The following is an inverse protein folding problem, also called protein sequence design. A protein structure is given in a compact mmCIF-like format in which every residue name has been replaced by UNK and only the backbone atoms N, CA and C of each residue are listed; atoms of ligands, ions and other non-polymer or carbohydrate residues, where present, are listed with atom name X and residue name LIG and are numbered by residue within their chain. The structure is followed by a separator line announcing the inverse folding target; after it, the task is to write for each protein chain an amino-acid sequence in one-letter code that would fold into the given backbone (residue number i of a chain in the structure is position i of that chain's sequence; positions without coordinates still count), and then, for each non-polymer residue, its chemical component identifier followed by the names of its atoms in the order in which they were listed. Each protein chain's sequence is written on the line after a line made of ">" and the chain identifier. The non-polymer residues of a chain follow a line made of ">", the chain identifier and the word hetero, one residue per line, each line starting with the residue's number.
data_IF_483151567633
#
_entry.id   IF_483151567633
#
_cell.length_a   1.000
_cell.length_b   1.000
_cell.length_c   1.000
_cell.angle_alpha   90.00
_cell.angle_beta   90.00
_cell.angle_gamma   90.00
#
_symmetry.space_group_name_H-M   'P 1'
#
loop_
_entity.id
_entity.type
_entity.pdbx_description
1 polymer ?
#
# COMPACT_ATOMS: atom_id res chain seq x y z
N UNK A 1 25.33 -2.65 -26.02
CA UNK A 1 24.02 -2.24 -26.68
C UNK A 1 23.27 -3.80 -25.70
N UNK A 2 23.01 -3.25 -24.21
CA UNK A 2 22.60 -3.97 -23.08
C UNK A 2 21.42 -3.56 -23.10
N UNK A 3 19.98 -4.96 -23.73
CA UNK A 3 19.16 -4.45 -23.71
C UNK A 3 18.21 -4.08 -22.15
N UNK A 4 18.18 -2.89 -21.97
CA UNK A 4 17.13 -2.29 -21.34
C UNK A 4 15.83 -2.69 -21.14
N UNK A 5 15.23 -3.51 -22.09
CA UNK A 5 13.83 -2.57 -22.54
C UNK A 5 12.92 -4.22 -22.12
N UNK A 6 13.69 -5.50 -21.51
CA UNK A 6 13.06 -6.48 -20.57
C UNK A 6 11.86 -6.24 -19.70
N UNK A 7 12.73 -5.50 -19.07
CA UNK A 7 11.90 -5.27 -17.45
C UNK A 7 10.86 -4.51 -17.33
N UNK A 8 10.16 -3.84 -18.41
CA UNK A 8 9.26 -2.87 -18.24
C UNK A 8 7.74 -3.58 -18.18
N UNK A 9 8.39 -4.62 -18.96
CA UNK A 9 7.10 -5.03 -19.50
C UNK A 9 6.01 -6.49 -18.74
N UNK A 10 7.23 -6.86 -18.01
CA UNK A 10 6.48 -7.82 -16.94
C UNK A 10 6.22 -7.22 -15.99
N UNK A 11 5.67 -5.97 -15.59
CA UNK A 11 5.20 -5.58 -14.59
C UNK A 11 3.96 -5.23 -15.04
N UNK A 12 3.31 -5.09 -16.35
CA UNK A 12 2.13 -4.50 -16.79
C UNK A 12 1.38 -6.18 -16.91
N UNK A 13 0.34 -5.84 -16.81
CA UNK A 13 -0.95 -6.85 -17.46
C UNK A 13 -1.77 -6.99 -18.68
N UNK A 14 -1.21 -7.99 -19.27
CA UNK A 14 -1.81 -7.94 -20.71
C UNK A 14 -3.35 -8.76 -20.94
N UNK A 15 -4.03 -8.84 -20.02
CA UNK A 15 -5.52 -9.48 -20.28
C UNK A 15 -6.08 -8.94 -21.03
N UNK A 16 -6.91 -9.04 -22.09
CA UNK A 16 -8.02 -8.68 -22.31
C UNK A 16 -9.41 -8.80 -22.28
N UNK A 17 -9.73 -9.32 -21.08
CA UNK A 17 -10.71 -9.50 -20.25
C UNK A 17 -10.64 -7.95 -19.04
N UNK A 18 -11.53 -7.12 -19.36
CA UNK A 18 -11.53 -6.01 -18.66
C UNK A 18 -12.05 -6.04 -17.05
N UNK A 19 -13.12 -7.02 -16.75
CA UNK A 19 -13.28 -7.64 -15.60
C UNK A 19 -12.09 -8.54 -15.26
N UNK A 20 -11.00 -8.98 -15.01
CA UNK A 20 -10.14 -9.39 -14.85
C UNK A 20 -8.87 -8.72 -14.84
N UNK A 21 -8.59 -7.02 -15.34
CA UNK A 21 -7.60 -6.23 -15.75
C UNK A 21 -6.84 -6.41 -14.23
N UNK A 22 -7.71 -5.76 -13.19
CA UNK A 22 -7.21 -5.19 -12.42
C UNK A 22 -7.62 -6.21 -11.46
N UNK A 23 -6.09 -6.98 -10.28
CA UNK A 23 -6.81 -8.59 -9.37
C UNK A 23 -5.61 -8.15 -8.43
N UNK A 24 -5.88 -7.62 -8.07
CA UNK A 24 -4.79 -7.67 -6.28
C UNK A 24 -4.88 -8.88 -5.74
N UNK A 25 -3.88 -9.20 -4.81
CA UNK A 25 -3.72 -10.55 -4.34
C UNK A 25 -4.52 -11.94 -5.29
N UNK A 26 -5.11 -12.14 -5.96
CA UNK A 26 -5.90 -12.66 -6.57
C UNK A 26 -4.63 -14.01 -7.29
N UNK A 27 -4.69 -15.54 -7.10
CA UNK A 27 -3.36 -16.12 -7.80
C UNK A 27 -3.41 -15.81 -8.95
N UNK A 28 -4.39 -15.32 -10.48
CA UNK A 28 -4.21 -15.33 -11.32
C UNK A 28 -3.64 -13.29 -11.38
N UNK A 29 -3.31 -13.10 -10.51
CA UNK A 29 -2.97 -11.92 -11.16
C UNK A 29 -1.54 -11.82 -11.50
N UNK A 30 -1.66 -10.86 -12.75
CA UNK A 30 -0.24 -10.88 -13.72
C UNK A 30 0.33 -9.55 -14.02
N UNK A 31 -0.07 -8.71 -12.90
CA UNK A 31 0.18 -6.98 -13.32
C UNK A 31 -0.37 -6.26 -12.84
N UNK A 32 -0.20 -5.13 -12.95
CA UNK A 32 -1.19 -3.82 -13.31
C UNK A 32 -1.67 -2.85 -14.06
N UNK A 33 -2.67 -2.33 -14.62
CA UNK A 33 -3.39 -1.42 -15.39
C UNK A 33 -2.67 -0.08 -15.30
N UNK A 34 -2.67 0.74 -16.19
CA UNK A 34 -2.45 2.00 -16.15
C UNK A 34 -3.76 2.51 -16.01
N UNK A 35 -4.37 3.19 -15.21
CA UNK A 35 -4.92 4.28 -14.67
C UNK A 35 -4.58 5.63 -14.63
N UNK A 36 -5.78 6.76 -14.94
CA UNK A 36 -5.57 8.10 -14.69
C UNK A 36 -6.72 8.86 -13.62
N UNK A 37 -6.16 9.82 -12.93
CA UNK A 37 -6.61 10.64 -11.69
C UNK A 37 -6.33 11.43 -11.56
N UNK A 38 -6.92 12.59 -10.68
CA UNK A 38 -6.45 13.46 -9.94
C UNK A 38 -7.78 13.64 -8.60
N UNK A 39 -7.13 13.85 -7.77
CA UNK A 39 -7.62 14.18 -6.28
C UNK A 39 -7.38 15.34 -5.29
N UNK A 40 -7.75 16.37 -4.75
CA UNK A 40 -7.27 17.27 -4.08
C UNK A 40 -8.09 16.97 -2.22
N UNK A 41 -6.94 16.97 -1.26
CA UNK A 41 -7.37 17.03 -0.06
C UNK A 41 -6.86 18.21 0.63
N UNK A 42 -8.17 18.66 1.58
CA UNK A 42 -7.23 20.29 2.21
C UNK A 42 -7.10 19.59 3.77
N UNK A 43 -6.14 19.74 4.07
CA UNK A 43 -5.26 19.16 5.13
C UNK A 43 -5.50 20.68 6.37
N UNK A 44 -5.71 20.31 7.52
CA UNK A 44 -5.88 21.45 7.98
C UNK A 44 -5.77 21.23 9.31
N UNK A 45 -5.15 22.04 10.62
CA UNK A 45 -5.18 21.85 11.64
C UNK A 45 -6.30 21.58 12.79
N UNK A 46 -6.53 20.86 13.41
CA UNK A 46 -7.45 19.98 13.70
C UNK A 46 -8.40 21.39 14.98
N UNK A 47 -7.65 21.72 15.93
CA UNK A 47 -8.69 22.87 16.19
C UNK A 47 -8.69 24.39 15.62
N UNK A 48 -7.94 24.45 14.39
CA UNK A 48 -8.63 25.53 13.80
C UNK A 48 -10.06 24.99 12.76
N UNK A 49 -9.64 24.04 12.20
CA UNK A 49 -11.19 23.16 11.75
C UNK A 49 -12.31 23.25 12.48
N UNK A 50 -11.88 22.92 14.12
CA UNK A 50 -12.89 23.08 14.69
C UNK A 50 -13.41 24.38 15.45
N UNK A 51 -12.48 25.55 15.63
CA UNK A 51 -13.14 26.74 15.72
C UNK A 51 -14.00 27.24 14.56
N UNK A 52 -13.32 27.22 13.41
CA UNK A 52 -14.71 27.53 12.44
C UNK A 52 -15.21 26.89 12.02
N UNK A 53 -16.24 25.74 12.31
CA UNK A 53 -16.95 25.00 12.54
C UNK A 53 -17.11 24.00 11.35
N UNK A 54 -15.69 23.97 10.38
CA UNK A 54 -15.39 23.04 9.59
C UNK A 54 -16.15 21.71 9.51
N UNK A 55 -16.38 21.10 8.41
CA UNK A 55 -17.02 19.81 8.44
C UNK A 55 -15.76 18.61 8.41
N UNK A 56 -15.27 17.81 9.22
CA UNK A 56 -14.11 16.93 9.36
C UNK A 56 -14.62 15.71 8.68
N UNK A 57 -13.85 15.32 7.85
CA UNK A 57 -14.10 14.17 7.20
C UNK A 57 -13.31 12.57 8.16
N UNK A 58 -11.98 13.35 8.35
CA UNK A 58 -10.87 12.44 9.28
C UNK A 58 -10.30 12.83 9.63
N UNK A 59 -9.21 12.08 10.18
CA UNK A 59 -8.20 12.62 11.04
C UNK A 59 -6.77 11.41 10.32
N UNK A 60 -5.87 12.61 9.76
CA UNK A 60 -4.02 11.38 10.12
C UNK A 60 -4.00 11.57 11.33
N UNK A 61 -3.87 10.32 11.73
CA UNK A 61 -3.39 10.36 13.64
C UNK A 61 -2.18 9.96 13.36
N UNK A 62 -1.24 9.07 12.14
CA UNK A 62 -0.03 8.61 12.42
C UNK A 62 0.53 8.33 10.79
N UNK A 63 2.71 8.82 10.75
CA UNK A 63 2.80 8.65 9.53
C UNK A 63 3.68 7.45 9.87
N UNK A 64 4.21 6.88 8.89
CA UNK A 64 5.63 5.90 8.78
C UNK A 64 6.41 5.66 7.09
N UNK A 65 7.63 6.31 6.87
CA UNK A 65 8.05 6.37 5.94
C UNK A 65 9.29 5.75 6.08
N UNK A 66 9.87 4.32 4.99
CA UNK A 66 11.04 3.82 4.77
C UNK A 66 11.03 3.87 3.68
N UNK A 67 12.28 3.11 3.51
CA UNK A 67 13.16 2.78 2.00
C UNK A 67 13.99 1.26 2.40
N UNK A 68 13.16 0.34 1.37
CA UNK A 68 14.22 -1.10 1.27
C UNK A 68 15.57 -0.79 1.35
N UNK A 69 16.39 0.19 0.65
CA UNK A 69 17.45 -0.08 0.04
C UNK A 69 18.28 -1.53 -0.44
N UNK A 70 17.29 -2.44 -0.72
CA UNK A 70 17.36 -3.54 -1.62
C UNK A 70 17.52 -3.48 -3.21
N UNK A 71 16.87 -3.28 -3.70
CA UNK A 71 16.97 -3.04 -5.03
C UNK A 71 16.44 -1.73 -5.74
N UNK A 72 16.51 -1.65 -7.27
CA UNK A 72 16.65 -0.43 -7.57
C UNK A 72 14.90 -0.24 -7.98
N UNK A 73 14.44 -1.47 -8.22
CA UNK A 73 12.94 -1.85 -8.94
C UNK A 73 12.48 -2.64 -8.35
N UNK A 74 12.76 -3.59 -6.98
CA UNK A 74 11.90 -4.93 -6.48
C UNK A 74 11.91 -4.83 -5.12
N UNK A 75 10.85 -4.60 -4.65
CA UNK A 75 10.35 -4.44 -3.01
C UNK A 75 11.60 -5.21 -2.35
N UNK A 76 11.73 -5.85 -0.96
CA UNK A 76 12.35 -6.44 -0.26
C UNK A 76 11.65 -7.52 0.14
N UNK A 77 12.27 -9.01 -0.37
CA UNK A 77 11.08 -9.83 -0.54
C UNK A 77 10.77 -10.42 1.09
N UNK A 78 11.63 -9.97 2.20
CA UNK A 78 11.07 -9.86 3.19
C UNK A 78 10.20 -8.86 3.64
N UNK A 79 9.94 -7.91 3.10
CA UNK A 79 8.85 -6.96 3.61
C UNK A 79 9.00 -6.26 4.76
N UNK A 80 10.57 -6.06 5.08
CA UNK A 80 10.91 -5.31 6.39
C UNK A 80 10.91 -4.21 6.17
N UNK A 81 10.89 -3.44 5.28
CA UNK A 81 10.85 -1.73 5.21
C UNK A 81 9.28 -1.52 5.32
N UNK A 82 7.93 -2.34 4.29
CA UNK A 82 6.80 -2.33 4.58
C UNK A 82 6.28 -2.31 6.09
N UNK A 83 6.95 -3.83 6.64
CA UNK A 83 6.25 -3.76 7.74
C UNK A 83 7.02 -2.47 9.03
N UNK A 84 7.74 -2.37 8.71
CA UNK A 84 8.46 -0.72 9.63
C UNK A 84 7.74 0.29 9.46
N UNK A 85 7.69 0.62 8.15
CA UNK A 85 6.65 1.77 8.04
C UNK A 85 5.10 1.69 8.27
N UNK A 86 4.67 0.85 9.00
CA UNK A 86 3.32 0.11 9.31
C UNK A 86 3.56 0.64 10.44
N UNK A 87 4.69 -0.31 11.19
CA UNK A 87 4.57 0.02 12.68
C UNK A 87 4.68 1.18 13.22
N UNK A 88 5.62 1.79 12.51
CA UNK A 88 6.16 3.62 12.42
C UNK A 88 4.74 4.06 12.56
N UNK A 89 3.67 4.05 11.56
CA UNK A 89 2.44 4.77 11.29
C UNK A 89 1.26 4.65 12.63
N UNK A 90 1.49 3.47 13.38
CA UNK A 90 0.82 2.64 14.39
C UNK A 90 1.40 3.30 15.81
N UNK A 91 3.01 3.28 15.81
CA UNK A 91 3.27 4.05 16.65
C UNK A 91 3.38 5.44 16.87
N UNK A 92 3.68 5.83 15.90
CA UNK A 92 3.27 7.65 16.01
C UNK A 92 1.66 8.03 15.80
N UNK A 93 0.33 7.28 15.57
CA UNK A 93 -0.76 7.28 16.01
C UNK A 93 -1.26 7.12 17.32
N UNK A 94 -0.50 6.22 18.14
CA UNK A 94 -0.34 5.49 19.40
C UNK A 94 -1.36 4.92 19.30
N UNK A 95 -1.59 3.85 18.64
CA UNK A 95 -2.59 2.11 18.21
C UNK A 95 -1.97 1.55 17.97
N UNK A 96 -2.52 0.73 18.79
CA UNK A 96 -2.24 -0.80 18.28
C UNK A 96 -2.63 -1.62 16.81
N UNK A 97 -1.73 -2.53 16.54
CA UNK A 97 -2.50 -3.68 15.58
C UNK A 97 -4.04 -4.27 15.22
N UNK A 98 -4.71 -4.15 16.41
CA UNK A 98 -5.41 -5.13 17.06
C UNK A 98 -7.09 -3.82 16.94
N UNK A 99 -6.56 -2.11 16.83
CA UNK A 99 -7.55 -1.43 16.64
C UNK A 99 -7.53 -0.83 15.25
N UNK A 100 -6.89 -1.14 14.14
CA UNK A 100 -7.33 -1.08 12.54
C UNK A 100 -8.08 -1.70 12.01
N UNK A 101 -9.08 -1.12 11.67
CA UNK A 101 -10.51 -1.56 11.16
C UNK A 101 -10.11 -1.90 9.56
N UNK A 102 -9.46 -1.29 8.96
CA UNK A 102 -9.24 -1.74 7.31
C UNK A 102 -7.97 -1.36 6.86
N UNK A 103 -7.05 -1.93 5.89
CA UNK A 103 -6.10 -1.70 5.05
C UNK A 103 -5.74 -1.61 3.73
N UNK A 104 -5.87 -0.14 3.30
CA UNK A 104 -6.21 -0.17 1.61
C UNK A 104 -4.52 -0.43 1.57
N UNK A 105 -4.27 -1.46 0.86
CA UNK A 105 -2.77 -1.64 0.55
C UNK A 105 -2.39 -1.26 -0.63
N UNK A 106 -1.47 -1.18 -1.28
CA UNK A 106 -0.47 -1.10 -2.82
C UNK A 106 -1.14 -1.79 -3.66
N UNK A 107 -1.24 -3.10 -3.59
CA UNK A 107 -2.32 -4.09 -4.23
C UNK A 107 -1.84 -4.05 -5.77
N UNK A 108 -0.62 -3.58 -6.32
CA UNK A 108 -0.33 -3.51 -7.70
C UNK A 108 -1.11 -4.63 -8.71
N UNK A 109 -1.32 -5.61 -7.97
CA UNK A 109 -1.98 -6.94 -8.97
C UNK A 109 -0.53 -7.79 -9.61
N UNK A 110 1.02 -7.15 -9.36
CA UNK A 110 2.22 -7.75 -9.60
C UNK A 110 2.36 -9.19 -8.69
N UNK A 111 3.35 -10.24 -9.27
CA UNK A 111 3.54 -11.35 -8.66
C UNK A 111 4.43 -10.97 -7.31
N UNK A 112 5.31 -10.04 -7.07
CA UNK A 112 6.36 -10.11 -6.42
C UNK A 112 5.97 -9.10 -5.31
N UNK A 113 5.49 -7.99 -5.88
CA UNK A 113 4.65 -6.76 -4.86
C UNK A 113 3.35 -7.52 -3.83
N UNK A 114 2.65 -7.58 -4.43
CA UNK A 114 1.71 -8.99 -3.54
C UNK A 114 1.79 -9.96 -2.63
N UNK A 115 2.87 -10.42 -2.66
CA UNK A 115 3.60 -11.61 -2.13
C UNK A 115 4.25 -10.68 -1.18
N UNK A 116 4.94 -9.85 -1.20
CA UNK A 116 6.11 -9.13 0.04
C UNK A 116 4.97 -8.33 0.69
N UNK A 117 4.20 -7.39 0.16
CA UNK A 117 3.49 -6.57 0.94
C UNK A 117 1.93 -7.70 2.01
N UNK A 118 1.84 -8.97 1.29
CA UNK A 118 1.22 -9.69 2.25
C UNK A 118 2.04 -9.94 3.62
N UNK A 119 3.40 -10.58 3.14
CA UNK A 119 4.42 -10.82 4.17
C UNK A 119 4.45 -9.64 5.33
N UNK A 120 4.51 -8.19 4.79
CA UNK A 120 4.61 -7.08 5.65
C UNK A 120 3.47 -6.95 6.53
N UNK A 121 2.55 -6.97 6.06
CA UNK A 121 0.92 -6.99 6.96
C UNK A 121 1.25 -7.90 7.89
N UNK A 122 1.42 -9.28 7.49
CA UNK A 122 1.93 -10.42 8.46
C UNK A 122 1.89 -10.58 9.93
N UNK A 123 3.51 -9.29 9.11
CA UNK A 123 4.79 -9.17 10.74
C UNK A 123 4.35 -8.22 11.02
N UNK A 124 3.12 -7.45 10.96
CA UNK A 124 2.69 -6.11 12.05
C UNK A 124 1.25 -7.09 12.27
N UNK A 125 0.45 -7.49 11.72
CA UNK A 125 -0.83 -7.54 11.91
C UNK A 125 -1.25 -9.26 12.65
N UNK A 126 -0.19 -9.85 12.30
CA UNK A 126 0.25 -11.53 12.93
C UNK A 126 -0.37 -12.22 11.75
N UNK A 127 -0.04 -13.52 11.38
CA UNK A 127 -0.73 -14.59 10.58
C UNK A 127 -2.14 -14.85 10.63
N UNK A 128 -2.76 -14.78 11.66
CA UNK A 128 -4.20 -15.09 11.72
C UNK A 128 -5.56 -13.65 11.55
N UNK A 129 -4.42 -12.44 11.01
CA UNK A 129 -5.32 -10.97 11.27
C UNK A 129 -6.67 -11.45 10.47
N UNK A 130 -7.60 -10.81 10.92
CA UNK A 130 -8.95 -10.65 10.12
C UNK A 130 -8.99 -9.10 10.04
N UNK A 131 -8.08 -8.52 9.69
CA UNK A 131 -7.94 -7.08 9.11
C UNK A 131 -8.16 -6.98 7.69
N UNK A 132 -9.35 -6.29 7.50
CA UNK A 132 -9.96 -6.59 5.61
C UNK A 132 -8.55 -5.49 4.90
N UNK A 133 -8.08 -6.28 3.87
CA UNK A 133 -7.33 -5.44 3.25
C UNK A 133 -7.94 -5.51 1.69
#
# INVERSE_FOLDING_TARGET
>A
MTTMTTMTMTAMNTTTDPDRASIPFDVDRNGFILGEGAGFLILEELEHAKARGAKIYGEIAGYGATSDAYHITSPDPEGTGAAKAIQMALDDAGIKPEDVDYINAHGTGTPYNDAFETIAIKKVFGDDTKVPV
#
